data_IF_268729545318
#
_entry.id   IF_268729545318
#
_cell.length_a   1.000
_cell.length_b   1.000
_cell.length_c   1.000
_cell.angle_alpha   90.00
_cell.angle_beta   90.00
_cell.angle_gamma   90.00
#
_symmetry.space_group_name_H-M   'P 1'
#
loop_
_entity.id
_entity.type
_entity.pdbx_description
1 polymer ?
#
# COMPACT_ATOMS: atom_id res chain seq x y z
N UNK A 1 -7.95 32.14 -8.27
CA UNK A 1 -7.66 30.81 -8.92
C UNK A 1 -5.94 30.42 -8.12
N UNK A 2 -5.97 29.47 -7.43
CA UNK A 2 -4.71 28.77 -7.04
C UNK A 2 -4.97 27.13 -7.00
N UNK A 3 -4.88 26.29 -7.96
CA UNK A 3 -5.05 25.00 -7.86
C UNK A 3 -3.92 24.16 -7.20
N UNK A 4 -4.52 23.32 -6.68
CA UNK A 4 -3.37 22.66 -5.96
C UNK A 4 -3.47 21.25 -7.01
N UNK A 5 -1.85 20.84 -6.98
CA UNK A 5 -1.67 19.85 -7.80
C UNK A 5 -0.45 19.04 -7.22
N UNK A 6 -0.99 17.29 -7.33
CA UNK A 6 0.04 16.04 -6.64
C UNK A 6 0.98 16.15 -7.64
N UNK A 7 2.33 16.64 -7.14
CA UNK A 7 3.39 16.33 -8.12
C UNK A 7 4.05 15.21 -7.66
N UNK A 8 3.75 14.21 -7.24
CA UNK A 8 4.41 13.03 -6.98
C UNK A 8 3.50 12.58 -5.66
N UNK A 9 4.11 10.96 -5.82
CA UNK A 9 3.53 9.69 -4.73
C UNK A 9 4.33 8.55 -4.23
N UNK A 10 4.64 8.38 -3.24
CA UNK A 10 5.42 7.82 -2.71
C UNK A 10 4.57 6.70 -1.70
N UNK A 11 5.10 5.32 -1.14
CA UNK A 11 4.28 4.88 0.37
C UNK A 11 4.63 3.33 0.27
N UNK A 12 4.54 2.92 1.07
CA UNK A 12 4.53 1.29 1.27
C UNK A 12 3.46 0.91 2.11
N UNK A 13 2.61 -0.25 1.22
CA UNK A 13 1.40 -0.67 1.59
C UNK A 13 1.30 -2.27 2.15
N UNK A 14 0.81 -2.84 2.67
CA UNK A 14 0.54 -3.84 2.81
C UNK A 14 0.95 -5.09 1.77
N UNK A 15 2.30 -5.88 1.93
CA UNK A 15 2.96 -6.48 0.98
C UNK A 15 3.81 -5.91 -0.08
N UNK A 16 3.83 -4.67 -0.17
CA UNK A 16 4.53 -3.78 -1.04
C UNK A 16 5.32 -2.74 -0.91
N UNK A 17 6.62 -2.57 -0.72
CA UNK A 17 7.83 -1.95 -0.65
C UNK A 17 7.39 -0.69 -1.12
N UNK A 18 6.60 -0.14 -2.60
CA UNK A 18 6.77 0.72 -2.98
C UNK A 18 5.26 0.78 -3.83
N UNK A 19 4.82 2.03 -5.01
CA UNK A 19 3.99 2.34 -5.44
C UNK A 19 3.84 1.54 -6.83
N UNK A 20 5.19 1.11 -6.96
CA UNK A 20 5.00 0.08 -8.27
C UNK A 20 4.98 -1.42 -7.85
N UNK A 21 5.07 -1.68 -7.04
CA UNK A 21 4.72 -3.01 -6.37
C UNK A 21 3.33 -2.96 -5.81
N UNK A 22 2.65 -2.23 -5.63
CA UNK A 22 0.94 -1.88 -5.12
C UNK A 22 0.75 -2.13 -6.69
N UNK A 23 0.96 -1.02 -7.27
CA UNK A 23 -0.19 -1.15 -8.69
C UNK A 23 0.25 -2.50 -9.39
N UNK A 24 1.38 -2.87 -9.30
CA UNK A 24 0.98 -4.64 -9.93
C UNK A 24 0.48 -5.47 -9.36
N UNK A 25 0.28 -5.59 -7.97
CA UNK A 25 -0.42 -6.32 -7.45
C UNK A 25 -2.24 -6.26 -7.23
N UNK A 26 -2.69 -4.49 -7.29
CA UNK A 26 -3.89 -4.33 -7.20
C UNK A 26 -4.27 -4.68 -8.99
N UNK A 27 -3.67 -4.45 -10.18
CA UNK A 27 -3.95 -4.67 -11.47
C UNK A 27 -3.91 -6.58 -11.78
N UNK A 28 -3.48 -7.57 -10.84
CA UNK A 28 -3.67 -9.02 -10.58
C UNK A 28 -4.78 -9.56 -9.91
N UNK A 29 -5.49 -8.28 -9.39
CA UNK A 29 -6.22 -8.56 -8.41
C UNK A 29 -5.48 -9.47 -6.81
N UNK A 30 -4.66 -9.59 -6.76
CA UNK A 30 -4.18 -9.73 -5.02
C UNK A 30 -4.92 -9.49 -3.99
N UNK A 31 -5.17 -10.33 -3.15
CA UNK A 31 -6.11 -9.93 -1.66
C UNK A 31 -4.30 -9.48 -0.78
N UNK A 32 -4.41 -8.52 -0.70
CA UNK A 32 -3.04 -7.84 0.19
C UNK A 32 -3.84 -7.50 1.88
N UNK A 33 -4.36 -8.28 2.24
CA UNK A 33 -4.89 -8.39 3.49
C UNK A 33 -3.94 -8.97 4.45
N UNK A 34 -3.30 -9.05 5.50
CA UNK A 34 -2.41 -9.60 6.37
C UNK A 34 -3.55 -9.92 7.30
N UNK A 35 -3.54 -11.40 7.88
CA UNK A 35 -3.99 -12.01 9.02
C UNK A 35 -3.73 -11.07 10.68
N UNK A 36 -4.42 -10.35 11.55
CA UNK A 36 -3.46 -10.02 12.60
C UNK A 36 -2.45 -10.75 13.03
N UNK A 37 -1.33 -10.67 13.25
CA UNK A 37 -0.54 -11.80 13.49
C UNK A 37 -0.55 -11.26 15.17
N UNK A 38 0.09 -12.27 16.01
CA UNK A 38 0.25 -12.33 17.47
C UNK A 38 1.42 -11.39 17.62
N UNK A 39 2.20 -11.14 16.44
CA UNK A 39 3.42 -10.52 16.55
C UNK A 39 3.24 -8.87 16.67
N UNK A 40 2.08 -8.05 16.13
CA UNK A 40 2.16 -6.76 16.59
C UNK A 40 1.15 -6.67 18.02
N UNK A 41 0.93 -7.82 18.45
CA UNK A 41 -0.04 -7.90 19.44
C UNK A 41 -0.19 -8.90 20.11
N UNK A 42 1.26 -9.52 21.13
CA UNK A 42 0.85 -10.63 21.97
C UNK A 42 -0.64 -11.16 22.61
N UNK A 43 -1.02 -11.63 21.95
CA UNK A 43 -1.83 -12.10 23.92
C UNK A 43 -1.61 -13.40 24.30
#
# INVERSE_FOLDING_TARGET
>A
ENDIVISGIAGRFPLCENTEEFWQRLISGEELSSTTNDERWPI
#
